data_IF_224328279038
#
_entry.id   IF_224328279038
#
_cell.length_a   1.000
_cell.length_b   1.000
_cell.length_c   1.000
_cell.angle_alpha   90.00
_cell.angle_beta   90.00
_cell.angle_gamma   90.00
#
_symmetry.space_group_name_H-M   'P 1'
#
loop_
_entity.id
_entity.type
_entity.pdbx_description
1 polymer ?
#
# COMPACT_ATOMS: atom_id res chain seq x y z
N UNK A 1 18.92 15.47 -0.87
CA UNK A 1 19.22 16.22 -1.99
C UNK A 1 17.97 16.14 -2.84
N UNK A 2 16.98 15.25 -3.02
CA UNK A 2 15.99 14.72 -4.21
C UNK A 2 14.86 16.12 -3.72
N UNK A 3 14.18 16.41 -2.62
CA UNK A 3 13.12 17.34 -2.45
C UNK A 3 14.24 18.44 -2.48
N UNK A 4 15.32 19.04 -2.29
CA UNK A 4 15.40 20.33 -2.68
C UNK A 4 15.61 20.47 -4.41
N UNK A 5 15.95 19.56 -5.06
CA UNK A 5 15.75 19.76 -6.53
C UNK A 5 14.51 19.73 -6.83
N UNK A 6 13.43 19.12 -6.44
CA UNK A 6 11.83 18.57 -6.28
C UNK A 6 11.44 20.33 -6.44
N UNK A 7 12.12 20.99 -5.20
CA UNK A 7 11.12 22.67 -4.91
C UNK A 7 11.85 23.21 -5.92
N UNK A 8 13.27 23.34 -6.30
CA UNK A 8 13.41 24.37 -7.43
C UNK A 8 12.95 23.64 -8.60
N UNK A 9 13.10 22.58 -8.88
CA UNK A 9 11.64 22.34 -10.45
C UNK A 9 10.60 23.10 -10.22
N UNK A 10 10.02 23.15 -8.99
CA UNK A 10 8.33 23.57 -9.37
C UNK A 10 8.49 25.45 -8.97
N UNK A 11 9.71 26.10 -8.87
CA UNK A 11 9.77 27.13 -9.16
C UNK A 11 9.48 27.81 -10.32
N UNK A 12 10.40 26.71 -11.34
CA UNK A 12 9.75 27.14 -12.73
C UNK A 12 8.54 26.96 -13.41
N UNK A 13 7.62 26.10 -12.82
CA UNK A 13 6.48 25.82 -13.38
C UNK A 13 4.96 27.14 -13.49
N UNK A 14 5.60 28.71 -12.90
CA UNK A 14 4.83 29.32 -12.97
C UNK A 14 5.68 30.43 -14.14
N UNK A 15 6.62 30.05 -14.52
CA UNK A 15 7.03 30.79 -15.56
C UNK A 15 6.11 31.00 -16.61
N UNK A 16 5.78 31.86 -17.18
CA UNK A 16 5.31 32.35 -18.59
C UNK A 16 5.42 31.94 -19.90
N UNK A 17 4.96 31.46 -20.58
CA UNK A 17 4.94 30.75 -22.13
C UNK A 17 5.67 29.53 -21.97
N UNK A 18 6.24 28.76 -20.84
CA UNK A 18 6.69 27.41 -20.67
C UNK A 18 5.38 26.46 -21.38
N UNK A 19 6.14 25.08 -22.41
CA UNK A 19 5.92 24.62 -23.32
C UNK A 19 5.09 23.45 -22.55
N UNK A 20 4.35 22.80 -22.76
CA UNK A 20 3.61 21.97 -22.40
C UNK A 20 4.18 20.55 -21.57
N UNK A 21 5.41 20.67 -22.62
CA UNK A 21 6.89 19.24 -22.36
C UNK A 21 7.90 20.06 -21.52
N UNK A 22 7.77 20.77 -21.51
CA UNK A 22 8.44 21.50 -20.15
C UNK A 22 8.14 21.54 -18.75
N UNK A 23 6.81 21.72 -19.11
CA UNK A 23 5.79 21.77 -17.84
C UNK A 23 5.73 20.10 -17.27
N UNK A 24 5.35 19.57 -18.08
CA UNK A 24 5.22 18.23 -18.10
C UNK A 24 6.67 17.25 -17.11
N UNK A 25 7.54 17.98 -18.09
CA UNK A 25 8.82 17.39 -17.11
C UNK A 25 9.30 17.96 -15.90
N UNK A 26 9.05 19.31 -15.82
CA UNK A 26 9.30 20.13 -14.07
C UNK A 26 8.29 19.19 -13.10
N UNK A 27 7.21 19.00 -13.72
CA UNK A 27 6.10 17.97 -13.05
C UNK A 27 6.62 17.09 -12.54
N UNK A 28 6.81 16.07 -12.94
CA UNK A 28 7.77 14.75 -13.22
C UNK A 28 8.97 14.87 -12.01
N UNK A 29 9.85 16.10 -12.31
CA UNK A 29 10.49 16.32 -11.48
C UNK A 29 10.26 16.75 -9.67
N UNK A 30 8.83 17.44 -9.60
CA UNK A 30 8.43 17.48 -8.88
C UNK A 30 8.10 16.37 -8.03
N UNK A 31 7.23 15.42 -8.69
CA UNK A 31 6.06 14.50 -7.95
C UNK A 31 6.66 13.07 -8.26
N UNK A 32 8.07 13.30 -8.64
CA UNK A 32 8.93 11.66 -8.98
C UNK A 32 9.78 11.08 -7.59
N UNK A 33 9.51 11.74 -6.44
CA UNK A 33 9.46 11.26 -5.32
C UNK A 33 8.93 10.55 -4.20
N UNK A 34 9.19 9.15 -4.33
CA UNK A 34 7.85 8.11 -3.52
C UNK A 34 7.83 8.43 -1.87
N UNK A 35 8.94 8.90 -1.50
CA UNK A 35 8.22 9.48 0.04
C UNK A 35 9.21 10.68 0.31
N UNK A 36 8.49 12.14 0.17
CA UNK A 36 9.38 13.07 0.37
C UNK A 36 9.70 13.41 1.88
N UNK A 37 10.49 13.48 2.50
CA UNK A 37 10.73 14.10 3.80
C UNK A 37 10.94 15.66 3.53
N UNK A 38 10.28 16.41 4.95
CA UNK A 38 10.30 18.18 4.85
C UNK A 38 11.29 18.18 5.10
N UNK A 39 11.51 19.86 4.96
CA UNK A 39 13.04 20.42 5.03
C UNK A 39 13.57 20.84 6.65
N UNK A 40 12.84 20.28 7.40
CA UNK A 40 12.97 20.37 8.83
C UNK A 40 13.99 19.53 9.11
N UNK A 41 14.94 19.75 10.06
CA UNK A 41 16.69 19.15 10.27
C UNK A 41 16.03 17.95 10.89
N UNK A 42 16.24 17.10 10.50
CA UNK A 42 16.57 15.40 11.19
C UNK A 42 15.83 15.00 10.18
N UNK A 43 14.39 15.92 9.51
CA UNK A 43 12.91 14.80 9.45
C UNK A 43 13.70 13.67 8.26
N UNK A 44 14.42 13.84 7.03
CA UNK A 44 14.99 13.10 6.14
C UNK A 44 15.68 12.18 6.83
N UNK A 45 16.66 11.85 7.71
CA UNK A 45 17.41 10.94 8.35
C UNK A 45 16.47 10.33 9.64
N UNK A 46 15.20 11.01 9.86
CA UNK A 46 14.22 10.07 10.83
C UNK A 46 13.58 8.92 9.87
N UNK A 47 13.01 9.58 8.54
CA UNK A 47 12.56 8.65 7.65
C UNK A 47 13.04 7.66 6.85
N UNK A 48 14.29 7.86 6.45
CA UNK A 48 15.32 7.20 6.04
C UNK A 48 15.33 5.85 6.88
N UNK A 49 15.41 6.03 8.51
CA UNK A 49 15.42 5.11 9.45
C UNK A 49 14.51 3.74 9.47
N UNK A 50 13.02 5.26 9.91
CA UNK A 50 12.03 4.08 10.04
C UNK A 50 12.38 3.28 8.38
N UNK A 51 12.20 3.46 7.54
CA UNK A 51 11.96 2.91 5.83
C UNK A 51 12.67 1.65 6.12
N UNK A 52 14.10 1.75 6.89
CA UNK A 52 15.00 0.73 6.63
C UNK A 52 14.75 -0.32 8.13
N UNK A 53 14.42 0.15 8.86
CA UNK A 53 13.56 -0.39 9.86
C UNK A 53 12.30 -0.99 9.41
N UNK A 54 11.61 -0.50 8.81
CA UNK A 54 9.91 -1.52 8.76
C UNK A 54 10.48 -2.37 7.42
N UNK A 55 11.38 -1.87 6.57
CA UNK A 55 12.33 -3.48 5.97
C UNK A 55 12.37 -4.14 6.45
N UNK A 56 13.63 -4.38 7.70
CA UNK A 56 14.32 -5.10 7.94
C UNK A 56 13.43 -6.11 8.86
N UNK A 57 12.60 -5.77 9.69
CA UNK A 57 10.98 -6.32 10.80
C UNK A 57 10.52 -7.00 9.62
N UNK A 58 10.20 -6.31 8.38
CA UNK A 58 9.33 -7.53 7.50
C UNK A 58 10.21 -8.34 6.98
N UNK A 59 11.52 -8.15 6.21
CA UNK A 59 12.62 -9.40 5.70
C UNK A 59 12.82 -10.55 6.91
N UNK A 60 12.84 -10.14 8.34
CA UNK A 60 13.41 -11.04 9.27
C UNK A 60 11.82 -11.57 10.02
N UNK A 61 10.44 -11.25 9.76
CA UNK A 61 9.46 -11.50 9.97
C UNK A 61 9.03 -12.99 10.14
N UNK A 62 8.63 -13.40 11.25
CA UNK A 62 7.68 -14.70 10.88
C UNK A 62 6.74 -15.31 12.04
N UNK A 63 5.97 -15.87 10.52
CA UNK A 63 4.65 -16.26 11.24
C UNK A 63 5.01 -17.99 11.81
N UNK A 64 3.32 -18.50 12.15
CA UNK A 64 4.07 -19.79 12.63
C UNK A 64 3.22 -21.14 11.53
N UNK A 65 3.83 -22.43 11.47
CA UNK A 65 2.77 -23.13 11.12
C UNK A 65 3.04 -24.22 12.21
N UNK A 66 1.62 -24.70 12.29
CA UNK A 66 1.60 -25.97 13.41
C UNK A 66 2.77 -25.76 14.69
N UNK A 67 2.91 -24.47 15.69
CA UNK A 67 3.25 -23.99 16.44
C UNK A 67 4.88 -23.63 15.87
N UNK A 68 5.47 -24.27 14.44
CA UNK A 68 6.70 -23.74 14.30
C UNK A 68 6.95 -22.39 13.46
N UNK A 69 8.38 -21.48 13.80
CA UNK A 69 8.20 -20.27 13.00
C UNK A 69 8.53 -20.92 11.56
N UNK A 70 7.95 -19.63 10.33
CA UNK A 70 8.57 -19.92 8.90
C UNK A 70 8.21 -18.60 8.87
N UNK A 71 9.38 -18.19 7.44
CA UNK A 71 8.65 -16.93 6.57
C UNK A 71 7.77 -16.59 6.47
N UNK A 72 7.94 -15.33 5.36
CA UNK A 72 6.89 -14.94 4.68
C UNK A 72 6.68 -15.62 3.40
N UNK A 73 7.74 -15.83 2.84
CA UNK A 73 7.74 -16.77 1.77
C UNK A 73 7.66 -17.91 1.41
N UNK A 74 8.15 -18.57 2.86
CA UNK A 74 6.98 -19.90 3.13
C UNK A 74 5.58 -20.30 3.41
N UNK A 75 4.98 -18.92 4.09
CA UNK A 75 3.82 -19.19 4.28
C UNK A 75 3.14 -18.46 2.99
N UNK A 76 3.61 -17.54 1.82
CA UNK A 76 3.13 -17.96 1.43
C UNK A 76 2.89 -19.32 -0.11
N UNK A 77 4.22 -19.96 -0.08
CA UNK A 77 4.20 -21.31 -0.76
C UNK A 77 3.32 -22.12 0.25
N UNK A 78 2.89 -22.42 1.37
CA UNK A 78 2.06 -22.77 2.39
C UNK A 78 0.65 -22.38 2.12
N UNK A 79 0.12 -21.12 2.16
CA UNK A 79 -0.77 -20.95 1.59
C UNK A 79 -1.80 -21.27 0.68
N UNK A 80 -0.77 -21.46 -0.38
CA UNK A 80 -1.17 -22.47 -2.01
C UNK A 80 -1.42 -23.57 -1.83
N UNK A 81 -0.90 -24.53 -0.44
CA UNK A 81 -1.00 -25.84 -0.60
C UNK A 81 -2.65 -26.59 -0.14
N UNK A 82 -3.28 -27.03 -0.79
CA UNK A 82 -4.90 -27.20 -0.29
C UNK A 82 -4.60 -28.13 0.64
N UNK A 83 -3.98 -29.11 0.70
CA UNK A 83 -3.81 -30.14 1.69
C UNK A 83 -3.81 -29.71 3.28
N UNK A 84 -3.77 -28.24 3.52
CA UNK A 84 -3.46 -27.99 5.10
C UNK A 84 -5.62 -27.43 5.24
N UNK A 85 -5.67 -27.81 6.48
CA UNK A 85 -6.80 -27.29 7.18
C UNK A 85 -7.08 -25.77 7.27
N UNK A 86 -8.11 -25.50 7.96
CA UNK A 86 -8.46 -24.25 7.41
C UNK A 86 -7.61 -23.51 9.19
N UNK A 87 -7.81 -24.66 9.88
CA UNK A 87 -7.43 -24.04 11.18
C UNK A 87 -5.30 -23.54 11.45
N UNK A 88 -4.98 -24.64 10.10
CA UNK A 88 -3.38 -24.25 9.69
C UNK A 88 -3.77 -22.33 9.08
N UNK A 89 -4.40 -22.91 8.08
CA UNK A 89 -4.77 -21.10 7.20
C UNK A 89 -4.95 -20.14 8.17
N UNK A 90 -5.45 -20.29 9.36
CA UNK A 90 -5.91 -19.27 10.16
C UNK A 90 -4.21 -18.99 10.90
N UNK A 91 -3.56 -20.13 11.46
CA UNK A 91 -2.58 -19.75 12.34
C UNK A 91 -1.56 -18.80 11.27
N UNK A 92 -1.36 -19.53 10.27
CA UNK A 92 -0.10 -18.63 9.43
C UNK A 92 -1.05 -17.29 8.94
N UNK A 93 -1.78 -17.19 8.22
CA UNK A 93 -2.60 -15.61 8.55
C UNK A 93 -2.37 -14.82 9.74
N UNK A 94 -3.23 -15.05 10.73
CA UNK A 94 -3.02 -13.99 11.65
C UNK A 94 -1.66 -14.55 12.41
N UNK A 95 -0.64 -15.25 12.70
CA UNK A 95 0.55 -15.11 13.27
C UNK A 95 1.68 -14.06 12.70
N UNK A 96 1.48 -14.41 11.08
CA UNK A 96 2.05 -12.87 10.35
C UNK A 96 1.37 -11.74 10.27
N UNK A 97 0.68 -11.01 10.61
CA UNK A 97 -0.60 -10.46 10.63
C UNK A 97 -0.32 -9.79 12.23
N UNK A 98 -0.08 -10.82 13.18
CA UNK A 98 0.14 -10.23 14.76
C UNK A 98 2.09 -9.77 14.91
N UNK A 99 2.47 -10.87 14.59
CA UNK A 99 4.14 -10.84 14.77
C UNK A 99 4.74 -9.72 13.95
N UNK A 100 4.35 -9.57 12.91
CA UNK A 100 5.23 -8.85 11.74
C UNK A 100 4.16 -7.05 11.65
N UNK A 101 2.75 -7.60 10.89
CA UNK A 101 2.00 -6.06 10.97
C UNK A 101 1.99 -5.57 11.93
N UNK A 102 1.02 -5.93 13.07
CA UNK A 102 1.17 -4.85 13.94
C UNK A 102 1.87 -4.51 15.11
N UNK A 103 3.36 -4.77 15.07
CA UNK A 103 4.26 -4.45 15.96
C UNK A 103 5.00 -3.15 14.49
N UNK A 104 4.75 -3.30 13.07
CA UNK A 104 4.99 -1.79 12.35
C UNK A 104 4.33 -0.66 11.93
N UNK A 105 3.06 -0.93 12.84
CA UNK A 105 2.15 0.01 12.56
C UNK A 105 2.44 1.23 12.98
N UNK A 106 2.85 1.58 14.15
CA UNK A 106 3.64 3.08 14.93
C UNK A 106 4.54 3.36 13.85
N UNK A 107 5.40 2.91 13.29
CA UNK A 107 6.91 3.48 12.82
C UNK A 107 5.99 3.74 11.28
N UNK A 108 4.90 2.33 10.77
CA UNK A 108 4.43 3.07 9.49
C UNK A 108 3.68 4.44 9.53
N UNK A 109 2.85 4.59 10.81
CA UNK A 109 2.44 5.57 10.33
C UNK A 109 2.84 6.83 10.62
N UNK A 110 4.10 6.58 11.52
CA UNK A 110 5.10 7.91 11.61
C UNK A 110 6.01 8.14 10.20
N UNK A 111 6.22 6.96 9.46
CA UNK A 111 6.61 7.38 8.00
C UNK A 111 5.62 8.23 6.86
N UNK A 112 4.45 7.78 7.14
CA UNK A 112 3.21 9.14 6.35
C UNK A 112 3.21 10.05 6.73
N UNK A 113 3.76 10.41 8.14
CA UNK A 113 3.15 11.86 8.86
C UNK A 113 4.10 12.30 8.28
N UNK A 114 5.52 11.94 8.19
CA UNK A 114 6.54 12.82 7.80
C UNK A 114 6.34 12.57 6.06
N UNK A 115 6.11 12.09 5.59
CA UNK A 115 6.30 12.22 3.88
C UNK A 115 4.98 12.99 3.54
N UNK A 116 3.69 13.06 4.44
CA UNK A 116 2.62 14.08 4.04
C UNK A 116 3.34 15.55 4.72
N UNK A 117 4.28 15.56 5.44
CA UNK A 117 4.79 17.20 5.26
C UNK A 117 5.62 17.66 4.66
N UNK A 118 6.42 16.71 3.90
CA UNK A 118 7.33 17.21 2.79
C UNK A 118 6.48 17.25 1.33
N UNK A 119 5.06 16.30 1.27
CA UNK A 119 4.47 16.40 0.19
C UNK A 119 3.75 17.83 0.74
N UNK A 120 2.99 18.43 1.52
CA UNK A 120 2.90 19.96 1.72
C UNK A 120 3.79 20.80 1.54
N UNK A 121 5.16 20.71 1.58
CA UNK A 121 6.17 21.45 1.13
C UNK A 121 6.48 21.52 -0.66
N UNK A 122 5.85 20.32 -0.69
CA UNK A 122 6.28 20.36 -2.31
C UNK A 122 4.54 20.73 -3.07
N UNK A 123 3.57 21.03 -2.06
CA UNK A 123 2.26 22.22 -2.87
C UNK A 123 1.56 20.61 -3.02
N UNK A 124 1.10 19.73 -2.34
CA UNK A 124 0.30 18.73 -2.13
C UNK A 124 -0.71 18.49 -1.20
N UNK A 125 -1.62 18.83 -1.14
CA UNK A 125 -2.61 18.27 0.45
C UNK A 125 -1.61 17.05 0.98
N UNK A 126 -1.37 16.14 0.49
CA UNK A 126 -0.67 14.75 1.37
C UNK A 126 0.01 14.28 0.18
N UNK A 127 0.82 12.93 0.69
CA UNK A 127 1.63 12.06 -0.41
C UNK A 127 0.78 11.32 -1.22
N UNK A 128 -0.45 11.14 -0.87
CA UNK A 128 -1.33 10.01 -2.02
C UNK A 128 -2.28 10.93 -3.08
N UNK A 129 -1.95 12.58 -2.81
CA UNK A 129 -2.27 13.56 -3.79
C UNK A 129 -1.04 13.80 -4.88
N UNK A 130 -0.03 14.13 -3.97
CA UNK A 130 1.26 13.93 -4.82
C UNK A 130 1.75 12.98 -5.66
N UNK A 131 1.25 11.15 -5.28
CA UNK A 131 1.23 10.54 -6.13
C UNK A 131 0.43 9.73 -7.08
N UNK A 132 -0.80 10.68 -6.81
CA UNK A 132 -2.11 10.47 -7.83
C UNK A 132 -1.79 11.59 -9.16
N UNK A 133 -0.80 12.76 -8.50
CA UNK A 133 -0.76 13.84 -9.63
C UNK A 133 0.55 13.32 -11.04
N UNK A 134 1.11 11.99 -10.60
CA UNK A 134 1.71 11.43 -11.73
C UNK A 134 1.13 10.98 -12.55
N UNK A 135 -0.32 10.42 -13.06
CA UNK A 135 -1.10 10.09 -13.67
C UNK A 135 -1.19 11.13 -15.19
N UNK A 136 -0.60 12.45 -15.25
CA UNK A 136 -0.93 13.44 -16.01
C UNK A 136 -2.05 13.79 -16.04
N UNK A 137 -2.96 13.83 -15.30
CA UNK A 137 -4.55 14.38 -14.90
C UNK A 137 -4.41 14.99 -13.34
N UNK A 138 -5.55 15.83 -12.83
CA UNK A 138 -5.32 15.75 -11.80
C UNK A 138 -6.01 14.69 -10.53
N UNK A 139 -5.34 14.90 -9.27
CA UNK A 139 -5.49 13.60 -8.79
C UNK A 139 -6.92 13.49 -8.07
N UNK A 140 -8.19 14.41 -8.29
CA UNK A 140 -9.39 14.40 -8.14
C UNK A 140 -10.07 13.54 -9.29
N UNK A 141 -9.75 14.20 -10.47
CA UNK A 141 -10.11 13.10 -11.79
C UNK A 141 -9.49 11.45 -11.78
N UNK A 142 -8.06 11.48 -11.41
CA UNK A 142 -7.39 10.19 -11.37
C UNK A 142 -8.79 9.12 -10.24
N UNK A 143 -9.23 9.68 -8.99
CA UNK A 143 -10.20 9.40 -7.94
C UNK A 143 -11.08 8.95 -8.53
N UNK A 144 -11.85 9.88 -9.31
CA UNK A 144 -13.04 9.65 -9.97
C UNK A 144 -12.81 8.58 -10.87
N UNK A 145 -12.17 8.57 -11.39
CA UNK A 145 -11.79 7.32 -12.86
C UNK A 145 -11.74 6.17 -12.40
N UNK A 146 -11.12 6.13 -11.10
CA UNK A 146 -11.09 4.46 -10.70
C UNK A 146 -11.91 4.46 -9.87
N UNK A 147 -12.82 5.41 -9.58
CA UNK A 147 -14.39 4.77 -8.85
C UNK A 147 -14.93 4.59 -9.84
N UNK A 148 -14.85 5.13 -11.29
CA UNK A 148 -16.36 4.54 -12.45
C UNK A 148 -15.55 3.03 -12.77
N UNK A 149 -14.80 3.19 -12.87
CA UNK A 149 -13.87 1.67 -13.35
C UNK A 149 -14.17 0.37 -12.43
N UNK A 150 -14.33 1.01 -11.22
CA UNK A 150 -14.77 0.09 -9.73
C UNK A 150 -15.68 -0.64 -10.47
N UNK A 151 -16.82 0.61 -10.64
CA UNK A 151 -18.78 0.63 -11.01
C UNK A 151 -18.89 -0.25 -11.84
N UNK A 152 -18.14 -0.13 -13.12
CA UNK A 152 -18.25 -0.90 -14.27
C UNK A 152 -17.80 -2.20 -13.89
N UNK A 153 -16.81 -2.83 -13.18
CA UNK A 153 -16.47 -4.64 -12.96
C UNK A 153 -17.12 -4.93 -11.29
N UNK A 154 -17.37 -4.21 -10.94
CA UNK A 154 -18.38 -4.59 -9.40
C UNK A 154 -19.30 -6.10 -9.74
N UNK A 155 -19.87 -5.91 -10.35
CA UNK A 155 -21.09 -6.42 -10.80
C UNK A 155 -20.62 -8.03 -11.01
N UNK A 156 -19.15 -7.99 -11.56
CA UNK A 156 -18.63 -9.48 -12.15
C UNK A 156 -18.00 -9.80 -10.74
N UNK A 157 -17.38 -8.69 -10.34
CA UNK A 157 -16.77 -8.98 -9.17
C UNK A 157 -17.49 -9.48 -8.04
N UNK A 158 -18.84 -9.25 -7.72
CA UNK A 158 -19.76 -9.87 -6.68
C UNK A 158 -20.31 -11.04 -7.38
N UNK A 159 -20.10 -11.17 -8.38
CA UNK A 159 -20.80 -12.38 -8.92
C UNK A 159 -19.76 -13.42 -9.00
N UNK A 160 -18.25 -13.18 -9.11
CA UNK A 160 -17.17 -14.31 -8.85
C UNK A 160 -17.26 -14.21 -7.17
N UNK A 161 -16.97 -13.37 -6.42
CA UNK A 161 -17.22 -13.10 -5.05
C UNK A 161 -18.26 -14.58 -4.47
N UNK A 162 -19.03 -14.07 -4.88
CA UNK A 162 -20.67 -14.69 -4.75
C UNK A 162 -20.69 -16.72 -4.86
N UNK A 163 -19.92 -17.12 -6.46
CA UNK A 163 -19.29 -18.21 -6.53
C UNK A 163 -18.45 -18.80 -5.79
N UNK A 164 -17.07 -17.75 -5.42
CA UNK A 164 -15.67 -18.55 -4.97
C UNK A 164 -16.33 -18.80 -3.55
N UNK A 165 -17.31 -18.04 -2.82
CA UNK A 165 -17.39 -18.10 -1.36
C UNK A 165 -18.70 -19.50 -1.30
N UNK A 166 -19.32 -19.22 -2.02
CA UNK A 166 -20.23 -20.89 -3.10
C UNK A 166 -19.46 -22.27 -2.56
N UNK A 167 -18.26 -22.24 -2.78
CA UNK A 167 -17.15 -23.45 -3.38
C UNK A 167 -16.68 -23.55 -1.91
N UNK A 168 -16.15 -22.09 -1.23
CA UNK A 168 -15.15 -22.62 -0.16
C UNK A 168 -16.22 -22.66 1.12
N UNK A 169 -17.41 -22.12 0.79
CA UNK A 169 -18.64 -22.82 2.15
C UNK A 169 -18.97 -24.39 2.14
N UNK A 170 -19.33 -25.39 0.55
CA UNK A 170 -19.12 -26.44 0.07
C UNK A 170 -18.08 -27.34 0.65
N UNK A 171 -16.90 -26.84 0.68
CA UNK A 171 -15.55 -27.57 0.84
C UNK A 171 -15.28 -27.44 2.53
N UNK A 172 -15.75 -26.57 3.19
CA UNK A 172 -15.50 -26.22 4.47
C UNK A 172 -16.63 -26.18 5.70
N UNK A 173 -17.61 -26.27 4.94
CA UNK A 173 -18.93 -25.67 6.10
C UNK A 173 -19.35 -24.65 6.75
N UNK A 174 -20.28 -24.37 6.96
CA UNK A 174 -20.95 -23.17 7.69
C UNK A 174 -20.17 -22.33 8.71
N UNK A 175 -19.19 -23.29 9.44
CA UNK A 175 -18.16 -22.64 10.80
C UNK A 175 -17.35 -22.63 10.67
N UNK A 176 -16.87 -22.76 9.33
CA UNK A 176 -15.40 -21.86 8.46
C UNK A 176 -15.44 -20.50 7.61
N UNK A 177 -16.44 -21.17 6.83
CA UNK A 177 -17.06 -20.29 5.61
C UNK A 177 -18.72 -20.10 5.71
N UNK A 178 -19.24 -18.68 5.44
CA UNK A 178 -20.78 -18.48 6.11
C UNK A 178 -21.24 -18.77 4.58
N UNK A 179 -22.05 -18.88 4.15
CA UNK A 179 -23.05 -18.66 2.65
C UNK A 179 -22.96 -16.82 2.33
N UNK A 180 -22.85 -16.17 3.21
CA UNK A 180 -22.92 -14.89 3.25
C UNK A 180 -22.27 -14.33 3.92
N UNK A 181 -21.99 -12.74 3.48
CA UNK A 181 -20.93 -11.75 3.77
C UNK A 181 -19.51 -12.37 3.44
N UNK A 182 -18.62 -11.63 3.97
CA UNK A 182 -17.24 -11.78 3.22
C UNK A 182 -16.99 -13.11 3.57
N UNK A 183 -15.43 -13.28 2.43
CA UNK A 183 -14.82 -14.75 2.58
C UNK A 183 -14.10 -14.55 3.49
N UNK A 184 -13.50 -15.86 4.63
CA UNK A 184 -12.15 -14.92 5.26
C UNK A 184 -11.28 -14.89 4.63
N UNK A 185 -10.29 -14.14 5.35
CA UNK A 185 -8.72 -13.63 4.74
C UNK A 185 -8.08 -14.65 4.41
N UNK A 186 -7.90 -15.67 5.15
CA UNK A 186 -7.06 -16.63 5.40
C UNK A 186 -7.14 -18.07 4.11
N UNK A 187 -8.78 -18.01 3.69
CA UNK A 187 -9.00 -18.99 2.86
C UNK A 187 -9.07 -18.60 1.45
#
# INVERSE_FOLDING_TARGET
>A
KSVKYALEAARYLDVPNLSADTARKLNILRSGIVLPAPTTAGAAQELSRISTDLQSQYGKGRGTLNGKPIGGSDIEAEMANLAHSPAQYQEMWTSWHDNVGKPMKDDYARMVDIANQGAKELGYSDVGAMWRSGYDMPPEEFAKLTDDLWKEVEPLYLALHTYVRGKLNAKYGDAVQSKTGPIRADL
#
